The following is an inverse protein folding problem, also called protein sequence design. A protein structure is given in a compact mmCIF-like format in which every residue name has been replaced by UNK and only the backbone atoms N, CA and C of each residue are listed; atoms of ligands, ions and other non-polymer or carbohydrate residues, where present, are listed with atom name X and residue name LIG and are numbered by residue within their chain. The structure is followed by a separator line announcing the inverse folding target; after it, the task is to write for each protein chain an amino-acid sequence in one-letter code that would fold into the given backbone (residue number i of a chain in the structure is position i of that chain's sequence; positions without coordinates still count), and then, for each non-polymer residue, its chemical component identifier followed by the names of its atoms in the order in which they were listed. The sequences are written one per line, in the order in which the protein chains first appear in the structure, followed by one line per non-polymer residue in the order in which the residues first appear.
data_IF_301769281124
#
_entry.id   IF_301769281124
#
_cell.length_a   1.000
_cell.length_b   1.000
_cell.length_c   1.000
_cell.angle_alpha   90.00
_cell.angle_beta   90.00
_cell.angle_gamma   90.00
#
_symmetry.space_group_name_H-M   'P 1'
#
loop_
_entity.id
_entity.type
_entity.pdbx_description
1 polymer ?
#
# COMPACT_ATOMS: atom_id res chain seq x y z
N UNK A 1 -17.67 -14.40 30.07
CA UNK A 1 -17.43 -14.45 28.33
C UNK A 1 -18.08 -12.83 28.01
N UNK A 2 -17.02 -12.33 26.95
CA UNK A 2 -16.73 -11.49 26.48
C UNK A 2 -18.03 -11.44 25.65
N UNK A 3 -19.15 -10.43 25.09
CA UNK A 3 -20.27 -10.83 23.98
C UNK A 3 -19.82 -11.08 23.32
N UNK A 4 -19.80 -11.93 21.73
CA UNK A 4 -18.83 -11.45 20.25
C UNK A 4 -18.78 -10.24 19.84
N UNK A 5 -17.98 -9.97 19.48
CA UNK A 5 -18.46 -8.39 18.65
C UNK A 5 -18.95 -8.31 17.52
N UNK A 6 -20.38 -8.10 17.41
CA UNK A 6 -21.61 -8.20 16.12
C UNK A 6 -20.49 -7.14 15.67
N UNK A 7 -19.87 -7.53 13.81
CA UNK A 7 -19.34 -6.90 13.21
C UNK A 7 -20.03 -6.58 12.40
N UNK A 8 -21.44 -6.32 11.90
CA UNK A 8 -22.08 -5.11 10.81
C UNK A 8 -23.46 -4.94 11.83
N UNK A 9 -23.57 -4.76 13.05
CA UNK A 9 -24.34 -3.92 13.69
C UNK A 9 -24.61 -2.48 13.29
N UNK A 10 -25.81 -1.64 13.69
CA UNK A 10 -25.96 -1.11 13.31
C UNK A 10 -25.07 0.72 13.82
N UNK A 11 -24.92 0.16 15.05
CA UNK A 11 -23.81 1.22 16.01
C UNK A 11 -22.68 0.77 16.81
N UNK A 12 -21.67 -0.17 15.94
CA UNK A 12 -20.58 0.30 16.10
C UNK A 12 -19.38 0.82 15.34
N UNK A 13 -18.36 1.20 15.65
CA UNK A 13 -17.64 1.88 14.78
C UNK A 13 -17.52 0.97 13.68
N UNK A 14 -17.63 1.55 12.33
CA UNK A 14 -17.57 -0.03 10.86
C UNK A 14 -15.82 0.72 10.63
N UNK A 15 -14.63 1.20 11.88
CA UNK A 15 -13.27 1.09 11.49
C UNK A 15 -12.79 0.49 12.35
N UNK A 16 -11.78 -0.64 11.37
CA UNK A 16 -11.20 -1.38 12.65
C UNK A 16 -9.77 -0.86 12.21
N UNK A 17 -9.09 -1.55 12.97
CA UNK A 17 -7.27 -1.72 13.00
C UNK A 17 -7.05 -2.89 13.20
N UNK A 18 -6.35 -3.77 11.97
CA UNK A 18 -5.28 -4.62 13.03
C UNK A 18 -3.87 -4.44 13.11
N UNK A 19 -3.06 -4.60 14.53
CA UNK A 19 -2.10 -4.09 14.83
C UNK A 19 -0.86 -5.06 13.96
N UNK A 20 0.48 -4.13 13.80
CA UNK A 20 1.42 -4.79 13.39
C UNK A 20 1.96 -5.74 14.74
N UNK A 21 2.33 -6.79 13.59
CA UNK A 21 2.74 -8.27 14.26
C UNK A 21 2.18 -8.99 14.46
N UNK A 22 0.32 -9.05 14.21
CA UNK A 22 -1.07 -10.10 13.92
C UNK A 22 -0.94 -10.22 12.60
N UNK A 23 -1.04 -11.46 12.10
CA UNK A 23 -1.20 -12.15 10.95
C UNK A 23 -2.55 -11.51 10.35
N UNK A 24 -2.39 -10.59 9.53
CA UNK A 24 -3.60 -9.93 8.99
C UNK A 24 -4.59 -10.23 8.27
N UNK A 25 -4.08 -11.49 7.45
CA UNK A 25 -5.02 -12.05 6.24
C UNK A 25 -5.80 -13.07 7.13
N UNK A 26 -5.30 -13.37 8.17
CA UNK A 26 -5.54 -14.94 9.31
C UNK A 26 -6.81 -14.10 10.44
N UNK A 27 -6.42 -13.30 10.95
CA UNK A 27 -6.97 -12.43 12.11
C UNK A 27 -8.29 -12.17 11.12
N UNK A 28 -8.29 -11.45 9.87
CA UNK A 28 -9.20 -11.03 9.12
C UNK A 28 -10.65 -12.24 8.70
N UNK A 29 -9.97 -13.19 8.01
CA UNK A 29 -10.45 -14.72 8.20
C UNK A 29 -11.09 -15.12 8.75
N UNK A 30 -10.34 -15.41 10.03
CA UNK A 30 -11.37 -16.05 11.06
C UNK A 30 -12.20 -15.06 11.48
N UNK A 31 -12.39 -14.00 12.05
CA UNK A 31 -13.21 -13.10 12.31
C UNK A 31 -14.33 -13.10 11.57
N UNK A 32 -14.05 -13.03 10.36
CA UNK A 32 -15.05 -13.06 9.05
C UNK A 32 -16.08 -14.40 9.42
N UNK A 33 -15.26 -15.40 9.04
CA UNK A 33 -15.54 -16.57 9.54
C UNK A 33 -16.46 -16.78 10.28
N UNK A 34 -16.35 -16.45 11.75
CA UNK A 34 -16.90 -16.81 12.87
C UNK A 34 -18.38 -16.11 12.87
N UNK A 35 -18.13 -14.43 12.42
CA UNK A 35 -19.32 -13.46 12.60
C UNK A 35 -20.57 -14.61 11.61
N UNK A 36 -20.19 -14.65 10.13
CA UNK A 36 -20.89 -15.34 9.37
C UNK A 36 -21.52 -17.07 9.74
N UNK A 37 -20.79 -17.52 10.47
CA UNK A 37 -20.49 -18.88 10.55
C UNK A 37 -20.53 -19.93 9.63
N UNK A 38 -19.40 -19.52 9.04
CA UNK A 38 -18.65 -20.09 7.46
C UNK A 38 -18.73 -21.70 7.90
N UNK A 39 -18.06 -22.08 9.19
CA UNK A 39 -17.87 -23.16 9.03
C UNK A 39 -19.04 -24.08 9.05
N UNK A 40 -20.30 -23.85 9.24
CA UNK A 40 -21.72 -24.81 9.47
C UNK A 40 -22.37 -23.96 8.05
N UNK A 41 -22.01 -22.77 7.37
CA UNK A 41 -23.29 -22.62 6.67
C UNK A 41 -21.70 -22.54 5.06
N UNK A 42 -21.38 -23.11 4.52
CA UNK A 42 -20.58 -22.86 3.69
C UNK A 42 -20.66 -21.67 2.35
N UNK A 43 -21.62 -21.01 2.09
CA UNK A 43 -22.04 -19.89 1.07
C UNK A 43 -22.30 -19.08 2.01
N UNK A 44 -21.89 -18.91 3.17
CA UNK A 44 -22.37 -17.67 4.39
C UNK A 44 -21.66 -16.47 4.15
N UNK A 45 -20.72 -16.12 3.31
CA UNK A 45 -19.97 -14.77 2.76
C UNK A 45 -19.80 -15.23 1.25
N UNK A 46 -20.97 -16.08 0.42
CA UNK A 46 -20.47 -16.44 -1.52
C UNK A 46 -20.85 -14.59 -1.66
N UNK A 47 -22.10 -14.28 -1.08
CA UNK A 47 -22.65 -12.73 -1.71
C UNK A 47 -21.67 -11.51 -1.13
N UNK A 48 -20.80 -11.76 -0.18
CA UNK A 48 -19.89 -10.13 -0.15
C UNK A 48 -18.95 -10.11 -0.37
N UNK A 49 -18.57 -8.98 -0.78
CA UNK A 49 -17.40 -8.04 -1.35
C UNK A 49 -16.31 -7.88 -0.46
N UNK A 50 -15.34 -8.51 -0.72
CA UNK A 50 -13.92 -8.10 -0.16
C UNK A 50 -12.56 -7.41 -0.80
N UNK A 51 -12.30 -6.07 -0.85
CA UNK A 51 -11.22 -5.35 -1.22
C UNK A 51 -10.27 -5.78 -0.59
N UNK A 52 -9.00 -6.06 -1.04
CA UNK A 52 -7.62 -6.16 -0.65
C UNK A 52 -6.84 -5.79 -1.12
N UNK A 53 -5.51 -5.18 -0.57
CA UNK A 53 -4.76 -4.19 -1.76
C UNK A 53 -3.91 -4.98 -3.00
N UNK A 54 -4.04 -6.18 -3.03
CA UNK A 54 -3.33 -6.66 -4.43
C UNK A 54 -3.49 -8.19 -4.58
N UNK A 55 -3.43 -8.77 -5.35
CA UNK A 55 -3.78 -9.72 -5.69
C UNK A 55 -3.01 -11.43 -5.23
N UNK A 56 -2.21 -10.64 -4.47
CA UNK A 56 -1.25 -11.80 -3.48
C UNK A 56 -2.05 -11.73 -2.20
N UNK A 57 -2.43 -10.73 -1.68
CA UNK A 57 -3.48 -10.61 -0.82
C UNK A 57 -4.53 -11.27 -0.84
N UNK A 58 -5.33 -10.94 -2.37
CA UNK A 58 -6.44 -11.83 -2.55
C UNK A 58 -6.44 -13.57 -2.55
N UNK A 59 -5.17 -14.02 -3.22
CA UNK A 59 -5.09 -15.59 -2.92
C UNK A 59 -5.07 -15.94 -1.83
N UNK A 60 -4.24 -15.27 -1.00
CA UNK A 60 -3.75 -15.35 0.56
C UNK A 60 -5.45 -15.67 1.07
N UNK A 61 -6.03 -14.80 0.72
CA UNK A 61 -7.49 -14.42 2.53
C UNK A 61 -7.86 -15.57 1.31
N UNK A 62 -8.48 -16.12 0.04
CA UNK A 62 -9.33 -17.10 0.04
C UNK A 62 -9.01 -18.63 0.30
N UNK A 63 -7.91 -18.61 0.67
CA UNK A 63 -6.58 -19.68 1.38
C UNK A 63 -7.16 -19.57 2.89
N UNK A 64 -7.16 -18.57 3.62
CA UNK A 64 -7.19 -18.56 5.10
C UNK A 64 -8.78 -18.69 5.13
N UNK A 65 -9.37 -18.11 4.38
CA UNK A 65 -11.05 -18.21 4.47
C UNK A 65 -11.39 -19.79 4.33
N UNK A 66 -10.67 -20.51 3.79
CA UNK A 66 -10.85 -22.23 3.68
C UNK A 66 -10.00 -22.63 4.68
N UNK A 67 -9.07 -22.47 5.07
CA UNK A 67 -8.81 -22.40 6.46
C UNK A 67 -9.40 -22.56 7.59
N UNK A 68 -9.86 -21.05 7.89
CA UNK A 68 -10.87 -20.91 8.83
C UNK A 68 -12.50 -21.68 8.64
N UNK A 69 -13.09 -22.12 7.74
CA UNK A 69 -13.99 -22.94 7.56
C UNK A 69 -13.99 -24.41 7.76
N UNK A 70 -12.32 -24.65 8.55
CA UNK A 70 -12.18 -26.40 8.68
C UNK A 70 -11.90 -27.03 8.06
N UNK A 71 -11.18 -26.37 6.93
CA UNK A 71 -10.80 -26.59 5.34
C UNK A 71 -11.74 -27.51 4.92
N UNK A 72 -13.71 -27.18 4.94
CA UNK A 72 -14.38 -27.87 3.81
C UNK A 72 -14.34 -27.15 3.04
N UNK A 73 -14.88 -27.14 2.06
CA UNK A 73 -15.46 -26.47 1.00
C UNK A 73 -16.69 -25.46 0.94
N UNK A 74 -16.27 -24.37 0.49
CA UNK A 74 -16.74 -22.79 1.07
C UNK A 74 -17.25 -22.35 -0.66
N UNK A 75 -18.22 -21.77 -0.84
CA UNK A 75 -18.72 -20.53 -1.74
C UNK A 75 -17.77 -19.27 -1.37
N UNK A 76 -16.58 -18.73 -2.12
CA UNK A 76 -15.41 -17.76 -1.35
C UNK A 76 -16.68 -16.59 -1.82
N UNK A 77 -16.66 -15.57 -1.13
CA UNK A 77 -16.58 -14.01 -1.04
C UNK A 77 -16.06 -13.55 -2.40
N UNK A 78 -16.38 -12.64 -2.87
CA UNK A 78 -16.02 -11.88 -4.20
C UNK A 78 -14.70 -11.32 -3.61
N UNK A 79 -13.84 -11.33 -3.95
CA UNK A 79 -12.38 -10.74 -3.54
C UNK A 79 -11.84 -9.70 -4.63
N UNK A 80 -12.17 -8.91 -4.00
CA UNK A 80 -11.16 -7.64 -5.32
C UNK A 80 -10.08 -6.79 -4.83
N UNK A 81 -9.26 -6.48 -5.94
CA UNK A 81 -8.06 -5.66 -5.79
C UNK A 81 -8.33 -3.99 -5.55
N UNK A 82 -7.78 -3.01 -4.54
CA UNK A 82 -7.84 -1.83 -4.69
C UNK A 82 -6.62 -1.66 -5.99
N UNK A 83 -5.39 -1.95 -6.09
CA UNK A 83 -4.51 -1.73 -6.92
C UNK A 83 -4.12 -0.05 -6.13
N UNK A 84 -3.66 -0.67 -4.58
CA UNK A 84 -2.59 0.06 -3.93
C UNK A 84 -1.41 0.42 -4.34
N UNK A 85 -0.84 1.54 -3.69
CA UNK A 85 0.66 2.17 -3.90
C UNK A 85 1.28 1.16 -4.01
N UNK A 86 1.59 0.24 -3.65
CA UNK A 86 2.48 -1.13 -3.79
C UNK A 86 1.75 -2.38 -4.73
N UNK A 87 0.89 -1.68 -4.96
CA UNK A 87 0.71 -2.90 -6.50
C UNK A 87 1.26 -2.61 -8.00
N UNK A 88 1.82 -3.46 -8.46
CA UNK A 88 2.33 -3.21 -9.84
C UNK A 88 1.25 -3.66 -10.74
N UNK A 89 -0.36 -3.78 -10.03
CA UNK A 89 -1.13 -4.35 -10.87
C UNK A 89 -2.19 -3.48 -11.28
N UNK A 90 -3.18 -3.31 -11.70
CA UNK A 90 -4.74 -2.95 -12.54
C UNK A 90 -5.53 -3.47 -11.25
N UNK A 91 -6.53 -2.75 -10.76
CA UNK A 91 -7.67 -3.18 -10.19
C UNK A 91 -8.64 -4.27 -11.04
N UNK A 92 -8.79 -5.33 -10.24
CA UNK A 92 -8.99 -6.30 -10.88
C UNK A 92 -10.89 -6.37 -11.67
N UNK A 93 -11.66 -5.92 -10.94
CA UNK A 93 -13.14 -5.84 -11.30
C UNK A 93 -13.47 -4.75 -11.31
N UNK A 94 -13.63 -3.77 -10.86
CA UNK A 94 -13.89 -2.45 -11.32
C UNK A 94 -14.37 -1.48 -12.23
N UNK A 95 -12.90 -1.53 -12.70
CA UNK A 95 -12.72 -1.62 -14.37
C UNK A 95 -14.00 -2.61 -15.30
N UNK A 96 -14.29 -3.40 -15.06
CA UNK A 96 -15.06 -4.09 -15.98
C UNK A 96 -16.40 -3.63 -15.49
N UNK A 97 -16.70 -3.46 -14.28
CA UNK A 97 -18.26 -2.61 -14.25
C UNK A 97 -18.67 -1.67 -14.02
N UNK A 98 -17.50 -0.48 -14.29
CA UNK A 98 -17.60 0.91 -14.73
C UNK A 98 -17.89 1.80 -16.08
N UNK A 99 -17.60 0.59 -17.23
CA UNK A 99 -18.04 0.43 -18.58
C UNK A 99 -16.89 1.63 -19.09
N UNK A 100 -16.09 2.13 -18.58
CA UNK A 100 -14.82 3.04 -18.62
C UNK A 100 -13.90 2.18 -19.94
N UNK A 101 -13.13 2.47 -20.82
CA UNK A 101 -12.41 2.00 -21.78
C UNK A 101 -11.05 1.61 -20.97
N UNK A 102 -10.25 -0.02 -21.69
CA UNK A 102 -8.79 -0.01 -21.04
C UNK A 102 -8.25 1.00 -20.42
N UNK A 103 -7.56 0.89 -19.56
CA UNK A 103 -6.96 1.66 -19.17
C UNK A 103 -5.18 1.69 -19.85
N UNK A 104 -4.87 2.79 -20.61
CA UNK A 104 -3.46 2.90 -21.09
C UNK A 104 -2.54 2.15 -20.59
N UNK A 105 -1.65 1.64 -21.31
CA UNK A 105 -0.66 0.84 -21.09
C UNK A 105 0.60 1.44 -20.64
N UNK A 106 1.65 1.30 -19.24
CA UNK A 106 2.59 2.31 -18.92
C UNK A 106 3.83 2.51 -20.29
N UNK A 107 3.91 1.97 -21.06
CA UNK A 107 4.61 1.84 -22.39
C UNK A 107 4.10 2.70 -23.14
N UNK A 108 2.87 2.84 -23.59
CA UNK A 108 2.14 4.02 -24.07
C UNK A 108 1.91 5.35 -24.12
N UNK A 109 1.65 5.58 -22.54
CA UNK A 109 2.14 6.73 -21.74
C UNK A 109 3.43 7.33 -21.61
N UNK A 110 4.66 6.81 -21.50
CA UNK A 110 5.79 7.33 -21.90
C UNK A 110 6.31 7.30 -23.48
N UNK A 111 5.66 6.43 -24.16
CA UNK A 111 5.52 6.61 -25.48
C UNK A 111 4.94 8.04 -25.99
N UNK A 112 4.17 8.48 -25.99
CA UNK A 112 3.25 9.66 -25.74
C UNK A 112 3.96 11.11 -25.00
N UNK A 113 4.04 10.84 -23.69
CA UNK A 113 4.89 11.74 -23.22
C UNK A 113 6.49 12.38 -23.66
N UNK A 114 7.31 10.84 -23.80
CA UNK A 114 8.44 11.13 -24.78
C UNK A 114 8.24 11.79 -25.96
N UNK A 115 6.82 11.99 -26.87
CA UNK A 115 6.77 12.75 -27.85
C UNK A 115 6.78 13.66 -27.59
N UNK A 116 5.70 14.33 -26.90
CA UNK A 116 5.42 15.22 -25.84
C UNK A 116 6.28 16.39 -25.87
N UNK A 117 7.65 15.89 -25.53
CA UNK A 117 8.78 16.41 -25.13
C UNK A 117 9.71 16.49 -25.91
N UNK A 118 9.59 16.13 -27.04
CA UNK A 118 10.59 16.25 -28.58
C UNK A 118 9.59 17.44 -29.08
N UNK A 119 8.15 17.46 -29.00
CA UNK A 119 7.51 18.37 -29.48
C UNK A 119 7.50 20.12 -28.87
N UNK A 120 7.77 19.96 -27.67
CA UNK A 120 7.58 21.12 -27.25
C UNK A 120 9.15 21.68 -27.06
N UNK A 121 10.65 21.15 -27.23
CA UNK A 121 11.73 21.60 -27.74
C UNK A 121 11.87 21.50 -29.03
N UNK A 122 11.20 21.21 -30.09
CA UNK A 122 10.96 21.31 -31.28
C UNK A 122 10.23 22.74 -31.78
N UNK A 123 9.16 23.14 -30.30
CA UNK A 123 8.55 24.43 -30.59
C UNK A 123 9.07 25.32 -30.52
N UNK A 124 10.01 25.66 -28.95
CA UNK A 124 10.32 26.26 -28.17
C UNK A 124 12.00 26.60 -28.59
N UNK A 125 13.04 25.34 -28.72
CA UNK A 125 14.49 25.67 -29.36
C UNK A 125 14.86 25.41 -30.55
N UNK A 126 13.87 24.87 -31.39
CA UNK A 126 13.78 24.66 -32.84
C UNK A 126 15.14 23.41 -32.97
N UNK A 127 14.78 22.62 -31.81
CA UNK A 127 15.61 21.57 -31.90
C UNK A 127 14.97 20.30 -31.10
N UNK A 128 15.73 19.20 -31.89
CA UNK A 128 15.11 17.94 -31.38
C UNK A 128 16.18 17.23 -29.98
N UNK A 129 15.80 17.17 -29.24
CA UNK A 129 16.50 16.10 -28.42
C UNK A 129 16.49 14.78 -28.07
N UNK A 130 17.88 14.37 -28.19
CA UNK A 130 18.22 12.51 -28.42
C UNK A 130 16.81 12.06 -27.83
N UNK A 131 16.32 11.07 -28.64
CA UNK A 131 15.54 10.09 -27.98
C UNK A 131 15.47 9.54 -26.38
N UNK A 132 16.64 9.48 -25.94
CA UNK A 132 17.01 8.56 -24.71
C UNK A 132 16.92 9.86 -23.66
N UNK A 133 16.95 11.33 -23.63
CA UNK A 133 16.79 12.25 -23.30
C UNK A 133 15.48 13.03 -23.10
N UNK A 134 14.89 12.86 -24.47
CA UNK A 134 13.75 12.94 -24.04
C UNK A 134 12.84 11.51 -23.16
N UNK A 135 12.90 10.61 -23.10
CA UNK A 135 12.52 9.49 -22.46
C UNK A 135 12.90 9.88 -21.20
N UNK A 136 14.12 10.15 -20.34
CA UNK A 136 13.99 10.46 -19.47
C UNK A 136 13.56 11.18 -18.89
N UNK A 137 13.12 12.29 -19.46
CA UNK A 137 12.33 13.56 -18.94
C UNK A 137 11.22 12.81 -18.92
N UNK A 138 10.60 12.59 -20.24
CA UNK A 138 9.13 11.56 -19.83
C UNK A 138 8.80 10.89 -18.31
N UNK A 139 10.15 9.95 -18.01
CA UNK A 139 9.86 9.18 -17.12
C UNK A 139 9.54 10.26 -15.57
N UNK A 140 10.64 11.02 -15.76
CA UNK A 140 9.96 12.03 -14.46
C UNK A 140 9.16 12.85 -14.44
N UNK A 141 8.28 12.82 -16.09
CA UNK A 141 7.45 13.65 -15.79
C UNK A 141 6.15 12.79 -15.60
N UNK A 142 6.40 11.69 -15.88
CA UNK A 142 5.31 10.26 -15.49
C UNK A 142 5.46 10.21 -13.72
N UNK A 143 6.47 10.39 -13.45
CA UNK A 143 6.44 9.95 -11.70
C UNK A 143 5.80 11.19 -10.99
N UNK A 144 6.18 12.53 -11.44
CA UNK A 144 5.07 13.68 -10.99
C UNK A 144 4.19 13.80 -10.95
N UNK A 145 3.62 13.60 -12.57
CA UNK A 145 2.06 13.04 -12.54
C UNK A 145 1.41 11.73 -11.63
N UNK A 146 2.54 10.96 -11.81
CA UNK A 146 1.89 9.99 -10.38
C UNK A 146 1.49 10.52 -9.25
N UNK A 147 2.90 11.21 -8.70
CA UNK A 147 2.09 11.62 -7.03
C UNK A 147 1.61 12.70 -7.30
N UNK A 148 2.04 13.71 -8.34
CA UNK A 148 0.46 14.21 -7.96
C UNK A 148 -1.25 13.90 -7.67
N UNK A 149 -1.09 12.63 -8.60
CA UNK A 149 -2.43 12.08 -8.71
C UNK A 149 -2.85 11.37 -7.12
N UNK A 150 -1.89 10.98 -5.81
CA UNK A 150 -1.87 10.57 -4.89
C UNK A 150 -2.35 11.99 -4.27
N UNK A 151 -2.45 13.31 -4.37
CA UNK A 151 -2.95 14.18 -3.72
C UNK A 151 -4.25 14.70 -4.33
N UNK A 152 -5.15 14.65 -3.17
CA UNK A 152 -6.40 15.48 -3.37
C UNK A 152 -6.49 17.21 -3.98
N UNK A 153 -4.90 17.57 -3.20
CA UNK A 153 -4.63 19.00 -3.12
C UNK A 153 -4.01 19.80 -4.46
N UNK A 154 -3.29 18.21 -5.60
CA UNK A 154 -2.78 19.24 -6.88
C UNK A 154 -3.69 19.62 -7.66
N UNK A 155 -3.67 20.76 -8.06
CA UNK A 155 -4.29 21.09 -9.10
C UNK A 155 -3.87 21.99 -10.67
N UNK A 156 -3.26 21.15 -11.68
CA UNK A 156 -2.63 21.49 -12.40
C UNK A 156 -2.58 23.01 -13.23
N UNK A 157 -4.19 23.49 -13.25
CA UNK A 157 -5.01 24.53 -13.58
C UNK A 157 -4.29 25.69 -12.69
N UNK A 158 -3.96 25.80 -11.26
CA UNK A 158 -3.04 26.81 -10.34
C UNK A 158 -1.34 26.95 -10.89
N UNK A 159 -1.16 26.17 -11.73
CA UNK A 159 0.72 25.64 -12.12
C UNK A 159 0.95 27.39 -12.41
N UNK A 160 0.24 28.12 -13.04
CA UNK A 160 0.77 29.58 -13.27
C UNK A 160 0.57 30.75 -12.46
N UNK A 161 0.04 30.59 -11.05
CA UNK A 161 -0.28 31.06 -10.07
C UNK A 161 0.78 31.06 -8.82
N UNK A 162 1.43 29.64 -9.04
CA UNK A 162 2.35 29.51 -8.20
C UNK A 162 4.01 29.78 -9.07
N UNK A 163 3.75 30.26 -9.77
CA UNK A 163 5.33 31.04 -10.76
C UNK A 163 4.85 32.72 -9.94
N UNK A 164 4.15 33.18 -10.16
CA UNK A 164 3.57 34.55 -9.55
C UNK A 164 3.82 35.25 -7.84
N UNK A 165 3.60 33.72 -7.36
CA UNK A 165 3.47 34.09 -5.46
C UNK A 165 5.27 34.38 -5.15
N UNK A 166 6.21 34.07 -6.21
CA UNK A 166 7.40 34.01 -5.24
C UNK A 166 8.34 35.31 -6.26
N UNK A 167 9.25 35.53 -6.01
CA UNK A 167 10.49 36.21 -6.58
C UNK A 167 11.54 34.75 -7.11
N UNK A 168 11.30 34.54 -7.77
CA UNK A 168 11.79 32.89 -8.03
C UNK A 168 12.49 33.36 -9.25
N UNK A 169 13.61 33.68 -9.78
CA UNK A 169 14.57 33.74 -10.78
C UNK A 169 14.12 33.23 -12.04
N UNK A 170 14.38 34.00 -12.86
CA UNK A 170 13.66 33.70 -14.96
C UNK A 170 13.77 32.07 -15.37
N UNK A 171 14.56 31.08 -13.89
CA UNK A 171 14.69 29.76 -14.17
C UNK A 171 13.32 28.69 -13.60
N UNK A 172 12.54 29.47 -13.04
CA UNK A 172 11.39 28.81 -12.67
C UNK A 172 10.05 29.38 -13.66
N UNK A 173 10.43 30.51 -14.33
CA UNK A 173 9.60 30.38 -15.41
C UNK A 173 9.72 29.13 -16.08
N UNK A 174 10.58 28.79 -16.67
CA UNK A 174 11.19 27.78 -17.75
C UNK A 174 10.50 26.43 -17.05
N UNK A 175 10.67 26.24 -16.12
CA UNK A 175 10.54 25.14 -15.18
C UNK A 175 8.34 24.62 -15.55
N UNK A 176 7.91 26.41 -15.08
CA UNK A 176 6.64 26.34 -15.21
C UNK A 176 6.35 26.07 -16.94
N UNK A 177 6.89 26.56 -17.48
CA UNK A 177 6.45 26.39 -19.31
C UNK A 177 6.38 24.77 -19.85
N UNK A 178 7.89 24.20 -18.98
CA UNK A 178 7.81 22.66 -19.54
C UNK A 178 6.66 22.16 -19.04
N UNK A 179 6.55 22.22 -17.56
CA UNK A 179 5.12 21.31 -16.62
C UNK A 179 3.82 21.48 -17.39
N UNK A 180 3.68 22.85 -18.66
CA UNK A 180 2.41 22.53 -19.66
C UNK A 180 2.35 21.57 -19.98
N UNK A 181 3.14 20.97 -20.61
CA UNK A 181 3.62 19.72 -21.35
C UNK A 181 2.09 18.69 -20.07
N UNK A 182 2.12 18.73 -18.90
CA UNK A 182 1.38 18.03 -18.36
C UNK A 182 -0.28 18.73 -17.82
N UNK A 183 -0.12 20.32 -17.74
CA UNK A 183 -1.59 20.67 -17.64
C UNK A 183 -2.39 21.08 -19.00
N UNK A 184 -1.42 21.50 -20.15
CA UNK A 184 -2.23 21.71 -21.54
C UNK A 184 -2.23 20.69 -22.64
N UNK A 185 -0.78 20.22 -22.69
CA UNK A 185 -0.47 19.13 -24.08
C UNK A 185 -1.24 17.66 -23.57
N UNK A 186 -0.71 17.10 -22.39
CA UNK A 186 -1.40 15.83 -22.59
C UNK A 186 -2.49 15.77 -22.47
N UNK A 187 -3.58 16.39 -21.85
CA UNK A 187 -4.84 16.53 -21.82
C UNK A 187 -5.99 16.88 -22.86
N UNK A 188 -4.96 17.53 -24.02
CA UNK A 188 -5.36 17.63 -25.57
C UNK A 188 -5.14 16.72 -26.57
N UNK A 189 -4.10 15.79 -26.00
CA UNK A 189 -3.00 14.85 -26.59
C UNK A 189 -4.09 13.22 -26.07
N UNK A 190 -4.78 13.35 -25.32
CA UNK A 190 -5.40 12.33 -24.76
C UNK A 190 -6.84 12.69 -25.34
N UNK A 191 -7.27 13.93 -25.63
CA UNK A 191 -8.52 13.80 -25.65
C UNK A 191 -8.88 13.26 -27.61
N UNK A 192 -7.54 13.61 -28.26
CA UNK A 192 -7.39 13.75 -29.62
C UNK A 192 -7.43 12.31 -29.93
N UNK A 193 -7.02 11.45 -29.25
CA UNK A 193 -6.56 9.68 -29.17
C UNK A 193 -7.58 8.98 -28.69
N UNK A 194 -8.61 9.87 -28.10
CA UNK A 194 -10.00 9.08 -27.56
C UNK A 194 -9.24 8.22 -26.37
N UNK A 195 -8.48 8.40 -25.49
CA UNK A 195 -7.67 8.25 -24.37
C UNK A 195 -7.84 8.52 -23.29
N UNK A 196 -7.62 7.58 -21.84
CA UNK A 196 -7.70 8.00 -20.40
C UNK A 196 -6.83 7.60 -19.61
N UNK A 197 -6.25 8.97 -19.07
CA UNK A 197 -5.08 8.77 -18.09
C UNK A 197 -5.47 7.61 -17.20
N UNK A 198 -4.69 6.82 -16.56
CA UNK A 198 -4.61 5.37 -15.44
C UNK A 198 -5.36 6.19 -14.46
N UNK A 199 -4.67 7.32 -13.59
CA UNK A 199 -5.24 7.16 -12.46
C UNK A 199 -6.55 8.42 -12.76
N UNK A 200 -6.65 9.05 -13.80
CA UNK A 200 -7.82 9.90 -13.51
C UNK A 200 -9.80 8.56 -14.19
N UNK A 201 -8.95 7.52 -14.62
CA UNK A 201 -10.00 6.39 -14.94
C UNK A 201 -10.23 6.11 -13.39
N UNK A 202 -8.86 5.88 -12.71
CA UNK A 202 -9.36 4.77 -11.21
C UNK A 202 -10.29 6.06 -10.74
N UNK A 203 -10.09 6.44 -10.51
CA UNK A 203 -11.08 7.72 -9.98
C UNK A 203 -12.60 7.92 -10.50
N UNK A 204 -12.68 7.77 -10.95
CA UNK A 204 -14.09 7.84 -12.14
C UNK A 204 -14.60 6.52 -12.18
N UNK A 205 -13.42 5.37 -12.52
CA UNK A 205 -14.57 4.06 -12.16
C UNK A 205 -14.54 3.90 -10.28
N UNK A 206 -13.85 4.30 -9.27
CA UNK A 206 -14.22 4.28 -7.92
C UNK A 206 -15.46 5.24 -8.05
N UNK A 207 -15.54 6.16 -8.77
CA UNK A 207 -16.77 7.14 -8.36
C UNK A 207 -17.89 6.49 -8.83
N UNK A 208 -17.86 5.60 -9.79
CA UNK A 208 -19.12 4.89 -10.45
C UNK A 208 -19.80 3.56 -9.14
N UNK A 209 -19.04 3.34 -9.07
CA UNK A 209 -19.15 2.41 -7.96
C UNK A 209 -19.98 3.18 -6.74
N UNK A 210 -19.01 3.57 -6.33
CA UNK A 210 -19.79 4.02 -4.88
C UNK A 210 -21.03 4.48 -5.49
N UNK A 211 -21.12 5.39 -6.34
CA UNK A 211 -22.88 5.78 -6.63
C UNK A 211 -23.98 4.62 -6.86
N UNK A 212 -23.29 3.61 -7.59
CA UNK A 212 -23.48 2.35 -7.65
C UNK A 212 -24.14 1.79 -5.98
N UNK A 213 -23.37 1.49 -5.40
CA UNK A 213 -23.84 1.22 -3.76
C UNK A 213 -24.63 2.35 -3.17
N UNK A 214 -24.86 3.50 -3.85
CA UNK A 214 -25.68 4.37 -2.94
C UNK A 214 -27.10 4.12 -3.44
N UNK A 215 -27.24 4.16 -4.79
CA UNK A 215 -28.04 3.80 -5.56
C UNK A 215 -29.34 2.57 -5.19
N UNK A 216 -28.39 1.54 -5.16
CA UNK A 216 -28.36 0.30 -4.93
C UNK A 216 -27.83 -0.54 -3.75
N UNK A 217 -27.25 -0.02 -2.21
CA UNK A 217 -27.06 -0.64 -1.51
C UNK A 217 -26.94 -1.97 -1.01
N UNK A 218 -25.82 -2.65 -1.28
CA UNK A 218 -25.83 -4.23 -1.47
C UNK A 218 -26.40 -4.89 0.34
N UNK A 219 -27.18 -5.40 0.00
CA UNK A 219 -27.79 -6.58 1.36
C UNK A 219 -26.60 -7.61 2.14
N UNK A 220 -25.34 -7.68 1.27
CA UNK A 220 -24.56 -8.43 2.13
C UNK A 220 -23.49 -7.65 2.18
N UNK A 221 -21.87 -7.90 3.61
CA UNK A 221 -21.31 -7.10 3.78
C UNK A 221 -20.29 -6.80 2.73
N UNK A 222 -19.82 -5.89 2.62
CA UNK A 222 -19.05 -4.58 1.79
C UNK A 222 -17.41 -4.69 2.45
N UNK A 223 -16.48 -4.75 2.39
CA UNK A 223 -15.22 -5.02 2.87
C UNK A 223 -14.04 -4.52 2.89
N UNK A 224 -13.45 -3.31 3.31
CA UNK A 224 -12.21 -2.94 2.42
C UNK A 224 -11.40 -3.23 3.68
N UNK A 225 -10.35 -3.86 3.79
CA UNK A 225 -9.23 -4.51 4.18
C UNK A 225 -7.89 -4.02 3.63
N UNK A 226 -7.05 -3.72 4.62
CA UNK A 226 -5.39 -3.90 4.49
C UNK A 226 -5.05 -2.65 3.59
N UNK A 227 -5.78 -1.94 3.22
CA UNK A 227 -5.38 -0.41 2.39
C UNK A 227 -5.23 0.50 3.18
N UNK A 228 -4.00 1.14 2.96
CA UNK A 228 -3.95 2.74 3.79
C UNK A 228 -4.49 3.65 3.27
N UNK A 229 -5.46 3.45 2.45
CA UNK A 229 -5.88 5.07 1.45
C UNK A 229 -5.49 5.81 0.97
N UNK A 230 -4.30 5.25 0.42
CA UNK A 230 -3.19 6.15 -0.26
C UNK A 230 -3.52 6.96 -1.44
N UNK A 231 -4.52 6.06 -2.12
CA UNK A 231 -5.08 6.61 -3.37
C UNK A 231 -6.08 7.50 -3.08
N UNK A 232 -6.65 8.37 -4.48
CA UNK A 232 -8.07 8.97 -3.94
C UNK A 232 -9.25 8.44 -4.46
N UNK A 233 -8.71 6.95 -5.66
CA UNK A 233 -9.79 6.36 -5.59
C UNK A 233 -9.92 5.09 -4.02
N UNK A 234 -9.07 4.89 -3.69
CA UNK A 234 -9.39 4.10 -2.18
C UNK A 234 -10.29 4.66 -1.37
N UNK A 235 -9.51 6.04 -1.22
CA UNK A 235 -10.76 6.48 -0.01
C UNK A 235 -11.76 6.64 -0.28
N UNK A 236 -12.44 7.24 -1.86
CA UNK A 236 -13.47 7.22 -2.38
C UNK A 236 -13.99 5.64 -2.26
N UNK A 237 -13.61 4.86 -2.36
CA UNK A 237 -14.17 3.48 -2.18
C UNK A 237 -15.03 3.35 -0.44
N UNK A 238 -13.79 3.34 0.25
CA UNK A 238 -13.78 3.55 2.19
C UNK A 238 -14.61 4.27 2.17
N UNK A 239 -14.41 5.72 1.58
CA UNK A 239 -15.89 6.50 2.05
C UNK A 239 -17.30 5.98 2.23
N UNK A 240 -17.79 5.30 0.66
CA UNK A 240 -18.91 4.91 -0.09
C UNK A 240 -19.17 3.14 1.17
N UNK A 241 -18.08 2.62 1.38
CA UNK A 241 -18.41 1.41 1.82
C UNK A 241 -18.87 1.41 3.53
N UNK A 242 -18.22 2.74 4.03
CA UNK A 242 -18.70 3.08 5.41
C UNK A 242 -19.91 3.53 5.57
N UNK A 243 -20.65 3.77 4.50
CA UNK A 243 -22.22 4.29 4.39
C UNK A 243 -23.13 3.44 3.72
N UNK A 244 -22.34 2.14 4.13
CA UNK A 244 -23.51 0.93 3.44
C UNK A 244 -23.88 0.39 4.68
N UNK A 245 -25.57 -0.38 5.06
CA UNK A 245 -25.62 -0.74 5.97
C UNK A 245 -24.66 -1.81 6.52
N UNK A 246 -24.10 -2.57 6.33
CA UNK A 246 -23.06 -3.68 6.33
C UNK A 246 -21.53 -3.34 5.77
N UNK A 247 -21.19 -2.27 5.46
CA UNK A 247 -19.84 -1.49 5.10
C UNK A 247 -18.67 -1.36 6.31
N UNK A 248 -17.39 -1.80 5.45
CA UNK A 248 -16.41 -2.43 7.03
C UNK A 248 -15.38 -1.66 6.54
N UNK A 249 -14.42 -0.77 6.76
CA UNK A 249 -12.95 -0.60 6.74
C UNK A 249 -11.67 -1.19 7.87
N UNK A 250 -11.45 -2.02 7.44
CA UNK A 250 -10.37 -2.78 8.19
C UNK A 250 -8.40 -2.18 7.51
N UNK A 251 -7.96 -1.45 8.76
CA UNK A 251 -6.63 -0.70 8.39
C UNK A 251 -5.74 -1.78 8.76
N UNK A 252 -4.48 -1.15 7.88
CA UNK A 252 -3.35 -2.38 8.27
C UNK A 252 -2.47 -1.25 9.32
N UNK A 253 -2.59 -1.59 10.28
CA UNK A 253 -1.37 -1.32 11.43
C UNK A 253 -1.72 0.30 12.18
N UNK A 254 -3.05 0.87 12.18
CA UNK A 254 -2.90 2.23 12.76
C UNK A 254 -2.57 2.35 14.28
N UNK A 255 -1.83 3.25 14.51
CA UNK A 255 -1.31 3.68 15.84
C UNK A 255 -2.22 4.73 16.36
N UNK A 256 -3.04 3.80 17.72
CA UNK A 256 -4.17 4.30 18.39
C UNK A 256 -3.51 4.97 19.65
N UNK A 257 -1.89 4.70 19.58
CA UNK A 257 -1.53 5.68 20.98
C UNK A 257 -1.03 6.92 20.88
N UNK A 258 -1.06 7.24 19.44
CA UNK A 258 -0.77 9.00 19.08
C UNK A 258 -1.38 9.69 19.39
N UNK A 259 -0.72 10.90 20.57
CA UNK A 259 -1.96 11.72 20.58
C UNK A 259 -1.66 12.74 19.82
N UNK A 260 -2.45 14.27 20.07
CA UNK A 260 -2.55 15.05 19.07
C UNK A 260 -1.30 15.47 18.89
N UNK A 261 -0.68 15.99 19.58
CA UNK A 261 0.87 16.33 19.35
C UNK A 261 1.79 15.00 18.11
N UNK A 262 1.74 14.11 18.44
CA UNK A 262 2.41 13.13 17.95
C UNK A 262 2.08 12.87 16.90
N UNK A 263 0.48 13.29 16.27
CA UNK A 263 -0.01 12.94 15.22
C UNK A 263 0.30 14.56 14.39
N UNK A 264 0.48 15.19 14.99
CA UNK A 264 0.43 17.35 14.15
C UNK A 264 2.07 16.95 13.61
N UNK A 265 2.81 16.14 14.48
CA UNK A 265 4.21 16.35 13.44
C UNK A 265 4.61 14.96 12.45
N UNK A 266 3.79 13.47 12.78
CA UNK A 266 3.35 12.80 11.69
C UNK A 266 2.58 13.51 10.19
N UNK A 267 1.72 14.34 10.64
CA UNK A 267 0.60 14.70 9.37
C UNK A 267 1.99 15.57 8.92
N UNK A 268 2.65 16.46 9.15
CA UNK A 268 3.75 16.90 8.40
C UNK A 268 4.92 16.54 8.08
N UNK A 269 4.74 15.23 8.51
CA UNK A 269 6.62 14.34 7.81
C UNK A 269 5.94 13.02 6.86
N UNK A 270 5.74 13.67 5.83
CA UNK A 270 5.12 12.48 4.39
C UNK A 270 5.72 11.15 4.51
N UNK A 271 6.85 11.40 5.12
CA UNK A 271 7.85 9.92 4.90
C UNK A 271 7.65 9.34 5.67
N UNK A 272 6.91 8.93 6.89
CA UNK A 272 6.76 8.59 8.25
C UNK A 272 4.96 7.46 7.67
N UNK A 273 5.50 6.00 8.14
CA UNK A 273 4.43 5.15 7.42
C UNK A 273 2.95 5.49 7.90
N UNK A 274 2.47 6.31 9.25
CA UNK A 274 1.28 6.20 9.68
C UNK A 274 0.69 7.76 9.04
N UNK A 275 1.35 8.75 8.45
CA UNK A 275 1.23 9.81 7.86
C UNK A 275 -0.13 10.02 7.10
N UNK A 276 -0.01 8.77 5.91
CA UNK A 276 -1.16 8.02 4.84
C UNK A 276 -2.50 7.98 5.82
N UNK A 277 -2.38 6.95 6.98
CA UNK A 277 -3.26 6.30 7.50
C UNK A 277 -4.13 7.55 8.35
N UNK A 278 -3.90 8.76 8.90
CA UNK A 278 -3.82 9.40 9.71
C UNK A 278 -4.85 10.45 8.60
N UNK A 279 -4.27 11.39 7.52
CA UNK A 279 -4.61 11.12 6.32
C UNK A 279 -5.66 10.82 5.84
N UNK A 280 -5.97 9.45 5.71
CA UNK A 280 -7.17 8.62 5.42
C UNK A 280 -8.46 9.19 6.28
N UNK A 281 -8.05 9.16 7.90
CA UNK A 281 -8.99 8.84 8.66
C UNK A 281 -9.67 10.57 8.92
N UNK A 282 -8.76 11.17 8.01
CA UNK A 282 -9.17 13.07 8.02
C UNK A 282 -10.24 13.02 6.67
N UNK A 283 -9.48 12.02 6.07
CA UNK A 283 -10.43 12.57 4.32
C UNK A 283 -12.12 11.61 4.92
N UNK A 284 -12.15 10.52 5.74
CA UNK A 284 -13.04 10.04 5.86
C UNK A 284 -13.94 10.46 6.96
N UNK A 285 -13.59 11.73 7.95
CA UNK A 285 -14.01 11.86 8.57
C UNK A 285 -14.07 11.28 10.01
N UNK A 286 -13.25 10.13 10.52
CA UNK A 286 -13.51 9.59 11.40
C UNK A 286 -11.90 9.82 12.62
N UNK A 287 -12.46 9.77 13.69
CA UNK A 287 -11.49 10.03 14.47
C UNK A 287 -10.41 9.33 14.89
N UNK A 288 -9.73 9.62 15.14
CA UNK A 288 -8.63 8.03 15.67
C UNK A 288 -9.14 7.34 17.30
N UNK A 289 -9.84 7.78 17.77
CA UNK A 289 -10.09 7.56 18.80
C UNK A 289 -11.72 6.22 18.29
N UNK A 290 -12.24 6.82 17.56
CA UNK A 290 -13.34 6.05 17.00
C UNK A 290 -12.66 3.65 16.69
N UNK A 291 -11.31 4.78 15.87
CA UNK A 291 -10.90 2.93 15.74
C UNK A 291 -10.84 1.87 16.28
N UNK A 292 -11.24 0.61 16.04
CA UNK A 292 -11.61 -0.56 17.22
C UNK A 292 -10.65 -1.52 16.66
N UNK A 293 -9.71 -2.17 17.92
CA UNK A 293 -8.36 -3.10 17.82
C UNK A 293 -9.88 -4.42 16.75
N UNK A 294 -9.42 -4.46 15.85
CA UNK A 294 -9.83 -6.12 15.33
C UNK A 294 -9.32 -7.30 16.08
N UNK A 295 -10.90 -8.07 16.38
CA UNK A 295 -11.06 -9.68 16.77
C UNK A 295 -9.97 -10.32 16.96
N UNK A 296 -9.40 -11.21 17.41
CA UNK A 296 -8.16 -11.65 17.61
C UNK A 296 -6.91 -11.16 17.58
N UNK A 297 -6.62 -10.01 17.52
CA UNK A 297 -5.79 -9.72 16.96
C UNK A 297 -4.69 -9.70 18.87
N UNK A 298 -3.28 -9.65 18.75
CA UNK A 298 -2.24 -10.25 19.59
C UNK A 298 -2.49 -9.19 20.27
N UNK A 299 -2.96 -8.96 21.99
CA UNK A 299 -3.09 -7.92 22.90
C UNK A 299 -1.87 -8.61 24.05
N UNK A 300 -1.36 -9.15 24.19
CA UNK A 300 -0.15 -9.78 24.81
C UNK A 300 0.67 -8.57 25.28
N UNK A 301 1.47 -8.29 26.16
CA UNK A 301 2.35 -7.31 26.64
C UNK A 301 3.44 -7.13 26.05
N UNK A 302 4.41 -8.34 25.58
CA UNK A 302 5.08 -8.17 24.65
C UNK A 302 4.99 -7.95 23.42
N UNK A 303 3.45 -8.26 22.59
CA UNK A 303 3.57 -7.67 21.36
C UNK A 303 3.09 -6.35 21.61
N UNK A 304 2.37 -5.45 22.32
CA UNK A 304 2.29 -4.40 22.98
C UNK A 304 3.68 -3.48 22.98
N UNK A 305 4.32 -4.36 24.15
CA UNK A 305 5.94 -3.37 24.15
C UNK A 305 6.49 -3.14 22.85
N UNK A 306 6.31 -4.40 22.00
CA UNK A 306 6.88 -4.26 20.53
C UNK A 306 6.76 -3.05 19.88
N UNK A 307 4.97 -3.14 19.31
CA UNK A 307 4.17 -2.32 18.77
C UNK A 307 5.24 -0.86 19.05
N UNK A 308 4.71 -0.39 20.91
CA UNK A 308 5.45 1.10 21.11
C UNK A 308 7.02 0.92 21.07
N UNK A 309 7.44 0.05 20.60
CA UNK A 309 9.17 0.12 20.56
C UNK A 309 9.34 0.76 19.01
N UNK A 310 8.69 -0.34 18.18
CA UNK A 310 8.80 0.21 16.75
C UNK A 310 8.05 1.26 16.39
N UNK A 311 6.91 1.98 17.05
CA UNK A 311 6.92 3.26 16.71
C UNK A 311 7.33 4.35 16.84
N UNK A 312 8.00 4.11 18.04
CA UNK A 312 8.67 5.29 18.93
C UNK A 312 10.32 5.04 17.82
N UNK A 313 10.94 3.86 17.56
CA UNK A 313 12.17 4.32 16.27
C UNK A 313 11.88 4.82 15.14
N UNK A 314 10.67 4.86 14.66
CA UNK A 314 10.31 5.62 13.06
C UNK A 314 9.63 6.78 13.63
N UNK A 315 9.76 7.17 15.09
CA UNK A 315 9.58 8.59 15.52
C UNK A 315 9.90 9.52 14.53
N UNK A 316 9.73 10.43 14.31
CA UNK A 316 9.70 12.15 13.32
C UNK A 316 11.45 12.28 14.33
N UNK A 317 12.70 12.87 13.21
CA UNK A 317 12.92 12.82 13.75
C UNK A 317 13.55 14.25 14.79
N UNK A 318 12.64 15.18 14.51
CA UNK A 318 12.37 16.45 15.76
C UNK A 318 11.55 16.04 16.90
N UNK A 319 10.91 14.81 17.03
CA UNK A 319 10.78 14.19 18.24
C UNK A 319 11.19 13.27 19.32
N UNK A 320 13.05 13.18 18.26
CA UNK A 320 13.50 12.16 18.96
C UNK A 320 14.48 12.61 19.85
N UNK A 321 14.99 13.88 20.68
CA UNK A 321 15.35 14.61 21.45
C UNK A 321 15.21 13.71 23.20
N UNK A 322 14.55 13.45 23.44
CA UNK A 322 13.81 12.76 24.74
C UNK A 322 13.31 11.12 24.59
N UNK A 323 14.13 10.67 23.71
CA UNK A 323 13.78 9.36 23.55
C UNK A 323 13.54 8.55 25.13
N UNK A 324 14.92 8.78 25.81
CA UNK A 324 14.92 8.24 27.01
C UNK A 324 14.25 8.28 28.34
N UNK A 325 13.24 9.81 28.13
CA UNK A 325 12.03 9.99 28.83
C UNK A 325 10.83 9.10 28.27
N UNK A 326 10.89 9.47 26.89
CA UNK A 326 9.77 8.64 25.96
C UNK A 326 9.52 7.53 26.26
N UNK A 327 10.34 6.36 26.60
CA UNK A 327 10.87 4.83 27.08
C UNK A 327 10.31 4.72 28.28
N UNK A 328 10.54 5.54 29.19
CA UNK A 328 10.50 5.51 30.32
C UNK A 328 8.87 5.77 30.99
N UNK A 329 8.11 6.60 29.82
CA UNK A 329 6.30 6.88 30.06
C UNK A 329 5.83 6.03 29.41
N UNK A 330 6.48 5.37 28.12
CA UNK A 330 5.79 4.07 27.50
C UNK A 330 6.08 2.91 28.38
N UNK A 331 7.35 2.50 28.86
CA UNK A 331 6.97 1.34 30.28
C UNK A 331 5.91 1.89 31.31
N UNK A 332 5.90 2.99 32.22
CA UNK A 332 5.20 3.41 32.77
C UNK A 332 3.97 2.82 32.37
N UNK A 333 2.89 3.74 31.13
CA UNK A 333 1.66 3.23 30.38
C UNK A 333 1.00 1.44 30.12
N UNK A 334 2.67 0.62 30.61
CA UNK A 334 2.01 -0.63 30.37
C UNK A 334 2.54 -1.04 31.54
N UNK A 335 2.53 -0.28 33.13
CA UNK A 335 2.78 -0.80 34.46
C UNK A 335 3.71 -1.73 34.65
N UNK A 336 5.24 -1.43 33.84
CA UNK A 336 6.72 -2.18 33.71
C UNK A 336 7.59 -1.21 33.72
N UNK A 337 8.76 -1.48 34.17
CA UNK A 337 9.90 -1.02 34.21
C UNK A 337 10.58 -0.79 32.80
N UNK A 338 11.58 0.28 32.68
CA UNK A 338 12.12 0.48 31.23
C UNK A 338 12.59 -0.31 31.03
N UNK A 339 13.67 -1.60 31.93
CA UNK A 339 14.36 -2.57 31.69
C UNK A 339 13.53 -4.12 30.96
N UNK A 340 12.60 -3.87 31.51
CA UNK A 340 11.01 -5.15 30.89
C UNK A 340 10.39 -4.52 30.01
N UNK A 341 10.29 -3.60 29.45
CA UNK A 341 9.62 -3.12 28.48
C UNK A 341 10.68 -3.34 27.34
N UNK A 342 11.90 -2.84 27.53
CA UNK A 342 12.59 -2.98 26.36
C UNK A 342 12.86 -4.55 25.77
N UNK A 343 13.14 -5.26 26.74
CA UNK A 343 13.42 -7.27 26.84
C UNK A 343 12.36 -7.55 26.14
N UNK A 344 10.88 -7.22 26.79
CA UNK A 344 9.08 -7.32 26.20
C UNK A 344 9.33 -6.99 24.49
N UNK A 345 9.38 -6.22 24.67
CA UNK A 345 10.00 -5.54 23.05
C UNK A 345 10.60 -5.93 21.80
N UNK A 346 12.01 -6.05 22.65
CA UNK A 346 12.89 -6.71 21.77
C UNK A 346 13.30 -8.46 21.73
N UNK A 347 12.48 -9.27 22.45
CA UNK A 347 12.56 -10.67 22.67
C UNK A 347 12.47 -11.14 21.04
N UNK A 348 13.68 -11.80 20.86
CA UNK A 348 13.84 -13.29 19.71
C UNK A 348 14.33 -12.12 19.00
N UNK A 349 15.07 -10.73 18.69
CA UNK A 349 15.65 -10.20 17.76
C UNK A 349 16.67 -10.37 18.06
N UNK A 350 17.77 -10.56 17.10
CA UNK A 350 18.75 -10.03 16.69
C UNK A 350 19.77 -9.59 16.01
N UNK A 351 20.94 -8.88 15.96
CA UNK A 351 21.88 -7.93 15.30
C UNK A 351 22.78 -9.05 14.67
N UNK A 352 23.11 -9.49 13.37
CA UNK A 352 24.52 -9.72 13.27
C UNK A 352 25.12 -8.73 11.93
N UNK A 353 25.99 -8.56 12.67
CA UNK A 353 27.46 -7.97 11.79
C UNK A 353 28.17 -8.72 10.58
N UNK A 354 28.32 -8.47 9.87
CA UNK A 354 28.95 -9.07 8.79
C UNK A 354 30.21 -8.12 7.90
N UNK A 355 31.16 -8.67 7.39
CA UNK A 355 32.26 -7.67 6.94
C UNK A 355 32.38 -7.09 5.48
N UNK A 356 31.35 -8.12 5.08
CA UNK A 356 30.69 -7.83 3.27
C UNK A 356 29.09 -8.30 3.06
N UNK A 357 28.57 -8.34 2.13
CA UNK A 357 27.56 -8.66 1.55
C UNK A 357 27.46 -10.10 1.13
N UNK A 358 28.67 -10.65 0.69
CA UNK A 358 29.12 -11.73 0.42
C UNK A 358 28.67 -12.71 1.67
N UNK A 359 29.15 -12.49 2.30
CA UNK A 359 29.15 -13.25 3.95
C UNK A 359 27.77 -12.67 4.72
N UNK A 360 27.25 -11.92 4.19
CA UNK A 360 25.77 -11.41 5.10
C UNK A 360 24.47 -11.91 4.12
N UNK A 361 25.04 -12.53 2.98
CA UNK A 361 24.17 -13.72 1.82
C UNK A 361 24.31 -14.78 2.21
N UNK A 362 25.90 -15.58 2.50
CA UNK A 362 25.86 -16.35 2.91
C UNK A 362 25.12 -16.99 4.84
N UNK A 363 25.07 -15.78 5.09
CA UNK A 363 24.53 -15.96 6.92
C UNK A 363 22.76 -15.95 6.65
N UNK A 364 22.30 -15.01 5.75
CA UNK A 364 20.79 -14.84 5.48
C UNK A 364 20.71 -16.19 4.79
N UNK A 365 21.30 -16.83 4.11
CA UNK A 365 20.74 -18.25 3.77
C UNK A 365 20.94 -19.48 4.54
N UNK A 366 21.82 -19.52 5.56
CA UNK A 366 22.30 -20.49 6.45
C UNK A 366 20.78 -20.46 7.36
N UNK A 367 20.55 -18.97 8.03
CA UNK A 367 19.24 -18.85 8.69
C UNK A 367 17.75 -19.05 8.34
N UNK A 368 17.70 -18.82 6.62
CA UNK A 368 16.48 -19.29 6.34
C UNK A 368 16.52 -20.72 5.77
N UNK A 369 17.61 -21.50 5.56
CA UNK A 369 17.63 -22.78 5.56
C UNK A 369 17.66 -23.38 6.76
N UNK A 370 17.98 -23.22 8.14
CA UNK A 370 17.57 -23.78 9.18
C UNK A 370 16.08 -23.57 9.38
N UNK A 371 15.63 -22.90 9.23
CA UNK A 371 13.97 -22.55 9.44
C UNK A 371 13.30 -24.21 8.72
N UNK A 372 14.38 -24.63 7.64
CA UNK A 372 13.44 -25.95 7.36
C UNK A 372 13.74 -27.07 8.33
N UNK A 373 14.53 -27.10 8.86
CA UNK A 373 14.54 -27.84 10.10
C UNK A 373 13.23 -28.37 10.90
N UNK A 374 12.76 -27.25 11.30
CA UNK A 374 11.87 -26.76 11.91
C UNK A 374 10.34 -27.33 11.24
N UNK A 375 9.45 -28.59 11.41
CA UNK A 375 8.50 -28.69 10.46
C UNK A 375 7.16 -27.24 10.66
N UNK A 376 6.65 -26.99 9.52
CA UNK A 376 5.82 -25.98 9.43
C UNK A 376 6.25 -24.59 9.88
N UNK A 377 7.51 -24.47 10.14
CA UNK A 377 8.00 -23.12 10.25
C UNK A 377 8.21 -22.77 8.92
N UNK A 378 8.17 -20.78 9.37
CA UNK A 378 8.87 -19.93 8.26
C UNK A 378 8.98 -19.01 8.53
N UNK A 379 10.02 -18.98 7.02
CA UNK A 379 10.61 -17.71 6.98
C UNK A 379 10.88 -16.80 5.62
N UNK A 380 11.30 -15.74 5.60
CA UNK A 380 11.09 -14.98 4.91
C UNK A 380 12.61 -13.80 4.72
N UNK A 381 12.98 -13.60 3.98
CA UNK A 381 14.24 -12.32 3.38
C UNK A 381 13.45 -10.94 2.97
N UNK A 382 13.47 -9.91 3.67
CA UNK A 382 12.88 -8.58 3.40
C UNK A 382 14.15 -7.70 3.05
N UNK A 383 14.79 -6.99 1.60
CA UNK A 383 15.72 -6.62 1.55
C UNK A 383 15.06 -5.49 0.44
N UNK A 384 15.28 -4.60 0.47
CA UNK A 384 15.72 -3.25 -0.63
C UNK A 384 16.70 -3.66 -2.21
N UNK A 385 17.43 -4.44 -1.77
CA UNK A 385 18.57 -4.68 -2.60
C UNK A 385 18.06 -6.23 -3.61
N UNK A 386 18.23 -6.03 -4.48
CA UNK A 386 17.83 -6.88 -5.33
C UNK A 386 18.96 -7.61 -5.79
N UNK A 387 20.00 -7.05 -5.32
CA UNK A 387 21.51 -7.77 -5.89
C UNK A 387 21.54 -9.00 -4.30
N UNK A 388 21.37 -9.08 -3.32
CA UNK A 388 21.23 -9.27 -1.91
C UNK A 388 20.38 -10.19 -2.14
N UNK A 389 18.88 -10.28 -2.25
CA UNK A 389 17.98 -11.41 -2.90
C UNK A 389 18.69 -12.44 -3.86
N UNK A 390 18.85 -11.84 -4.69
CA UNK A 390 19.69 -12.92 -5.59
C UNK A 390 21.07 -13.31 -5.65
N UNK A 391 21.72 -13.06 -4.72
CA UNK A 391 22.73 -13.55 -4.30
C UNK A 391 22.83 -14.88 -3.17
N UNK A 392 21.26 -14.92 -1.92
CA UNK A 392 20.60 -15.38 -1.17
C UNK A 392 20.08 -16.38 -2.00
N UNK A 393 19.26 -16.20 -2.82
CA UNK A 393 18.96 -17.25 -3.50
C UNK A 393 19.08 -18.43 -4.64
N UNK A 394 20.67 -17.84 -4.58
CA UNK A 394 22.12 -18.17 -5.35
C UNK A 394 22.65 -19.35 -4.40
N UNK A 395 22.85 -19.04 -3.38
CA UNK A 395 23.44 -20.18 -2.09
C UNK A 395 22.30 -20.98 -1.67
N UNK A 396 21.06 -20.47 -1.79
CA UNK A 396 19.92 -21.33 -1.22
C UNK A 396 19.94 -22.70 -2.30
N UNK A 397 20.20 -22.30 -3.99
CA UNK A 397 20.31 -23.29 -4.47
C UNK A 397 21.37 -23.90 -4.35
N UNK A 398 22.34 -24.32 -3.82
CA UNK A 398 23.44 -25.25 -3.26
C UNK A 398 22.45 -26.51 -2.80
N UNK A 399 21.94 -25.59 -1.79
CA UNK A 399 21.56 -27.23 -0.71
C UNK A 399 19.41 -27.67 -2.01
N UNK A 400 19.18 -27.20 -2.91
CA UNK A 400 18.10 -27.55 -3.01
C UNK A 400 16.89 -26.79 -3.21
N UNK A 401 17.24 -25.87 -2.22
CA UNK A 401 16.30 -25.05 -1.67
C UNK A 401 15.72 -23.92 -2.78
N UNK A 402 14.97 -23.72 -3.16
CA UNK A 402 14.53 -22.69 -4.07
C UNK A 402 13.63 -21.64 -3.90
N UNK A 403 14.15 -20.66 -3.33
CA UNK A 403 13.27 -19.30 -3.31
C UNK A 403 13.79 -18.26 -4.28
N UNK A 404 13.09 -17.83 -5.32
CA UNK A 404 13.37 -16.92 -6.31
C UNK A 404 12.61 -15.81 -5.52
N UNK A 405 13.62 -14.18 -5.56
CA UNK A 405 12.83 -13.24 -5.16
C UNK A 405 11.70 -12.72 -6.13
N UNK A 406 10.98 -12.09 -5.25
CA UNK A 406 9.36 -11.78 -5.74
C UNK A 406 8.90 -10.39 -6.12
N UNK A 407 10.63 -10.26 -7.10
CA UNK A 407 10.69 -9.09 -7.75
C UNK A 407 10.95 -9.54 -9.13
N UNK A 408 11.54 -10.71 -9.27
CA UNK A 408 11.59 -11.43 -10.65
C UNK A 408 12.44 -11.13 -11.01
N UNK A 409 12.94 -11.32 -12.53
CA UNK A 409 14.07 -11.02 -13.04
C UNK A 409 13.76 -10.26 -13.96
N UNK A 410 14.70 -9.53 -14.14
CA UNK A 410 14.86 -7.88 -15.58
C UNK A 410 14.73 -8.57 -16.68
N UNK A 411 14.20 -8.08 -17.35
CA UNK A 411 14.02 -8.92 -19.06
C UNK A 411 15.47 -8.95 -19.79
N UNK A 412 15.85 -8.05 -19.41
CA UNK A 412 17.51 -7.92 -20.03
C UNK A 412 18.12 -9.31 -19.53
N UNK A 413 18.23 -9.96 -18.41
CA UNK A 413 19.26 -10.88 -17.96
C UNK A 413 18.27 -12.29 -18.81
N UNK A 414 16.99 -12.29 -19.13
CA UNK A 414 16.13 -13.09 -20.04
C UNK A 414 17.01 -13.50 -21.55
N UNK A 415 17.01 -14.40 -21.80
CA UNK A 415 17.41 -15.13 -22.90
C UNK A 415 16.53 -13.89 -24.07
N UNK A 416 15.20 -14.27 -23.80
CA UNK A 416 14.59 -13.06 -24.98
C UNK A 416 14.96 -11.85 -24.87
N UNK A 417 15.06 -11.02 -23.83
CA UNK A 417 15.80 -9.81 -23.66
C UNK A 417 17.36 -9.11 -24.08
N UNK A 418 18.04 -9.92 -23.44
CA UNK A 418 19.65 -10.19 -24.16
C UNK A 418 19.36 -10.30 -25.25
N UNK A 419 18.38 -10.94 -26.25
CA UNK A 419 18.24 -11.21 -27.76
C UNK A 419 17.80 -9.87 -28.26
N UNK A 420 16.73 -9.45 -27.73
CA UNK A 420 16.48 -7.96 -28.08
C UNK A 420 17.43 -7.04 -28.18
N UNK A 421 18.74 -7.03 -26.63
CA UNK A 421 19.70 -6.02 -26.83
C UNK A 421 20.55 -6.21 -27.39
N UNK A 422 20.94 -7.50 -28.37
CA UNK A 422 21.69 -7.32 -29.14
C UNK A 422 20.89 -6.57 -30.52
N UNK A 423 19.98 -6.87 -30.83
CA UNK A 423 19.06 -6.63 -32.19
C UNK A 423 18.47 -4.81 -32.28
N UNK A 424 18.76 -4.06 -31.02
CA UNK A 424 18.54 -2.65 -30.80
C UNK A 424 20.29 -2.17 -30.84
#
# INVERSE_FOLDING_TARGET
MAAEPDLFSPDPSRVWSIPPGTDFLRALASALAAEAGLADRPDALADAIIYVPNRRSARVLARVLFDAAGRKPILPPEIRTLGDVEADEAPSVDAARSGLPPAMSQAKRLGALTWLVQEYYARLFRTQPPASSALAAAQELSRLMEQAAHSDEVHWERLPDLAGKAELARHWEKSVDFLKIIADAWPAWLAENGESDPFTRDVEAAAIVAEGWRANPPAAPVVIAGSTGATPAGRLLMKAALELPKGLVVLPGLDTHADAAVRDVIARSVSHPQHVLFSTLKALGVAPEQVRTWPGADTSEPAEARRRMVHEALAPAESTADWRETLTKLARSLETTKEDFARAGLTGLSVIETPDESVEADVAALLLRQVLETPDETAALVTPDATLARRVSGVLKRWGVDVPPSAGAPLGQTTAGSLIGLCA
#
